data_IF_827467860725
#
_entry.id   IF_827467860725
#
_cell.length_a   1.000
_cell.length_b   1.000
_cell.length_c   1.000
_cell.angle_alpha   90.00
_cell.angle_beta   90.00
_cell.angle_gamma   90.00
#
_symmetry.space_group_name_H-M   'P 1'
#
loop_
_entity.id
_entity.type
_entity.pdbx_description
1 polymer ?
#
# COMPACT_ATOMS: atom_id res chain seq x y z
N UNK A 1 61.68 20.62 -36.90
CA UNK A 1 60.92 21.08 -37.92
C UNK A 1 60.50 19.49 -38.41
N UNK A 2 59.58 18.59 -37.87
CA UNK A 2 58.69 18.04 -38.81
C UNK A 2 58.51 16.33 -38.26
N UNK A 3 57.18 16.60 -37.73
CA UNK A 3 56.27 15.10 -37.59
C UNK A 3 56.47 14.34 -38.58
N UNK A 4 56.18 12.74 -38.24
CA UNK A 4 55.87 11.91 -38.67
C UNK A 4 56.78 10.40 -37.82
N UNK A 5 55.57 9.22 -37.37
CA UNK A 5 53.88 9.23 -38.15
C UNK A 5 53.92 8.13 -37.02
N UNK A 6 52.67 8.09 -36.06
CA UNK A 6 52.04 7.42 -35.21
C UNK A 6 51.47 6.45 -35.68
N UNK A 7 52.09 5.56 -35.64
CA UNK A 7 51.89 3.67 -36.27
C UNK A 7 50.31 3.41 -35.82
N UNK A 8 49.31 3.08 -36.36
CA UNK A 8 48.42 2.92 -36.63
C UNK A 8 47.72 1.51 -35.18
N UNK A 9 47.91 1.34 -34.24
CA UNK A 9 46.79 0.33 -33.75
C UNK A 9 46.33 -0.54 -34.76
N UNK A 10 46.42 -1.84 -34.77
CA UNK A 10 45.58 -2.73 -35.00
C UNK A 10 44.51 -2.68 -33.98
N UNK A 11 43.28 -2.03 -34.45
CA UNK A 11 42.09 -2.65 -33.99
C UNK A 11 41.52 -3.80 -34.62
N UNK A 12 41.82 -4.91 -34.22
CA UNK A 12 40.35 -6.11 -34.79
C UNK A 12 41.84 -7.27 -35.57
N UNK A 13 41.60 -8.44 -34.79
CA UNK A 13 42.13 -9.54 -35.08
C UNK A 13 40.79 -10.32 -35.64
N UNK A 14 40.84 -10.02 -36.88
CA UNK A 14 39.57 -10.94 -37.53
C UNK A 14 40.00 -12.27 -37.67
N UNK A 15 39.73 -13.16 -37.07
CA UNK A 15 39.94 -14.51 -36.84
C UNK A 15 39.69 -14.51 -38.45
N UNK A 16 40.68 -16.09 -38.86
CA UNK A 16 40.34 -16.21 -40.60
C UNK A 16 39.38 -16.69 -40.79
N UNK A 17 38.81 -16.24 -41.87
CA UNK A 17 37.53 -17.32 -42.54
C UNK A 17 37.85 -17.85 -43.08
N UNK A 18 37.91 -19.53 -42.41
CA UNK A 18 38.25 -20.77 -42.53
C UNK A 18 36.84 -21.79 -42.47
N UNK A 19 36.38 -22.46 -43.15
CA UNK A 19 35.39 -23.49 -42.57
C UNK A 19 34.87 -24.21 -41.30
N UNK A 20 36.31 -23.99 -40.60
CA UNK A 20 36.69 -24.25 -39.28
C UNK A 20 35.46 -22.92 -38.50
N UNK A 21 36.33 -22.31 -38.36
CA UNK A 21 35.72 -20.89 -38.25
C UNK A 21 34.14 -20.27 -38.27
N UNK A 22 33.75 -20.27 -39.69
CA UNK A 22 32.53 -20.70 -39.61
C UNK A 22 31.33 -21.30 -39.07
N UNK A 23 31.86 -23.09 -39.40
CA UNK A 23 31.61 -23.72 -37.90
C UNK A 23 31.11 -23.45 -36.48
N UNK A 24 32.27 -22.76 -36.07
CA UNK A 24 32.27 -22.57 -34.59
C UNK A 24 31.76 -21.93 -34.45
N UNK A 25 31.52 -20.11 -35.42
CA UNK A 25 30.30 -19.40 -35.15
C UNK A 25 28.71 -20.03 -35.46
N UNK A 26 28.83 -20.50 -35.99
CA UNK A 26 27.05 -21.17 -36.40
C UNK A 26 26.88 -21.91 -35.27
N UNK A 27 27.69 -22.97 -34.55
CA UNK A 27 27.46 -23.64 -33.42
C UNK A 27 27.42 -22.59 -32.17
N UNK A 28 27.84 -21.15 -31.75
CA UNK A 28 27.86 -20.46 -30.83
C UNK A 28 26.40 -19.44 -31.44
N UNK A 29 26.12 -19.02 -32.56
CA UNK A 29 24.98 -18.33 -32.83
C UNK A 29 23.78 -19.61 -32.87
N UNK A 30 24.19 -20.51 -32.95
CA UNK A 30 22.94 -21.36 -32.63
C UNK A 30 22.64 -21.78 -30.90
N UNK A 31 24.05 -21.93 -30.50
CA UNK A 31 23.31 -21.87 -28.83
C UNK A 31 22.90 -20.70 -28.09
N UNK A 32 23.11 -19.35 -28.50
CA UNK A 32 22.90 -18.29 -28.02
C UNK A 32 21.48 -18.40 -28.27
N UNK A 33 20.80 -18.15 -29.76
CA UNK A 33 19.36 -18.04 -30.00
C UNK A 33 18.39 -19.34 -29.52
N UNK A 34 19.09 -20.57 -29.08
CA UNK A 34 18.38 -21.63 -28.01
C UNK A 34 18.28 -21.17 -26.81
N UNK A 35 19.55 -20.64 -26.13
CA UNK A 35 19.59 -20.32 -24.99
C UNK A 35 18.30 -18.45 -24.58
N UNK A 36 18.25 -17.70 -25.70
CA UNK A 36 17.12 -17.01 -25.88
C UNK A 36 15.91 -17.56 -25.94
N UNK A 37 15.66 -18.41 -26.96
CA UNK A 37 14.35 -18.84 -26.78
C UNK A 37 13.76 -20.22 -26.30
N UNK A 38 14.49 -20.79 -25.42
CA UNK A 38 14.16 -22.15 -24.10
C UNK A 38 13.44 -21.21 -23.05
N UNK A 39 13.05 -20.14 -22.81
CA UNK A 39 11.98 -19.08 -21.80
C UNK A 39 10.60 -19.48 -22.50
N UNK A 40 10.95 -19.19 -23.76
CA UNK A 40 9.53 -18.87 -24.42
C UNK A 40 8.82 -20.43 -24.20
N UNK A 41 9.06 -21.57 -24.09
CA UNK A 41 8.71 -22.70 -23.86
C UNK A 41 7.34 -22.57 -22.35
N UNK A 42 7.92 -21.58 -21.83
CA UNK A 42 7.07 -21.65 -20.51
C UNK A 42 5.96 -20.37 -20.35
N UNK A 43 6.22 -20.16 -21.80
CA UNK A 43 5.22 -19.02 -21.99
C UNK A 43 3.80 -19.84 -22.33
N UNK A 44 2.99 -19.30 -21.18
CA UNK A 44 1.64 -19.59 -20.63
C UNK A 44 1.54 -21.16 -19.83
N UNK A 45 2.11 -21.36 -19.49
CA UNK A 45 2.40 -21.90 -18.28
C UNK A 45 2.03 -21.43 -16.97
N UNK A 46 0.49 -21.38 -16.41
CA UNK A 46 -0.14 -21.19 -15.34
C UNK A 46 0.13 -21.61 -13.97
N UNK A 47 1.62 -21.33 -13.98
CA UNK A 47 2.34 -22.22 -12.63
C UNK A 47 3.74 -21.55 -11.98
N UNK A 48 3.92 -21.38 -10.58
CA UNK A 48 5.05 -20.91 -10.18
C UNK A 48 6.29 -20.65 -10.75
N UNK A 49 6.46 -20.17 -11.78
CA UNK A 49 8.09 -20.29 -12.49
C UNK A 49 8.95 -19.41 -11.42
N UNK A 50 9.56 -20.13 -11.08
CA UNK A 50 10.74 -19.55 -9.55
C UNK A 50 11.67 -18.78 -10.76
N UNK A 51 12.20 -17.71 -10.16
CA UNK A 51 12.36 -16.16 -11.14
C UNK A 51 13.83 -16.77 -10.63
N UNK A 52 14.81 -16.24 -11.30
CA UNK A 52 16.32 -16.24 -11.55
C UNK A 52 16.83 -14.97 -12.27
N UNK A 53 17.75 -13.77 -12.15
CA UNK A 53 18.56 -13.14 -12.98
C UNK A 53 19.72 -13.68 -13.39
N UNK A 54 19.77 -13.54 -14.86
CA UNK A 54 19.28 -12.63 -15.77
C UNK A 54 18.25 -12.82 -16.45
N UNK A 55 17.94 -14.00 -16.66
CA UNK A 55 16.49 -14.68 -17.23
C UNK A 55 15.19 -14.42 -16.38
N UNK A 56 14.98 -13.91 -16.01
CA UNK A 56 13.83 -13.21 -15.00
C UNK A 56 12.65 -13.11 -16.12
N UNK A 57 11.68 -14.29 -15.65
CA UNK A 57 10.11 -13.97 -15.80
C UNK A 57 10.18 -12.27 -15.20
N UNK A 58 9.71 -11.34 -16.04
CA UNK A 58 9.63 -9.67 -15.93
C UNK A 58 7.76 -9.63 -15.78
N UNK A 59 7.44 -10.41 -14.87
CA UNK A 59 5.75 -10.15 -14.70
C UNK A 59 5.57 -8.49 -14.29
N UNK A 60 6.07 -7.56 -13.85
CA UNK A 60 6.39 -6.66 -12.81
C UNK A 60 4.97 -5.79 -13.26
N UNK A 61 4.83 -5.77 -15.17
CA UNK A 61 3.67 -5.45 -15.37
C UNK A 61 2.38 -6.13 -16.12
N UNK A 62 2.92 -6.91 -16.33
CA UNK A 62 1.63 -7.91 -16.83
C UNK A 62 1.08 -9.12 -15.81
N UNK A 63 1.49 -9.30 -14.65
CA UNK A 63 0.58 -9.81 -13.83
C UNK A 63 -0.37 -9.34 -13.23
N UNK A 64 -1.92 -10.15 -13.87
CA UNK A 64 -2.73 -9.67 -13.62
C UNK A 64 -2.98 -9.15 -11.87
N UNK A 65 -3.23 -8.11 -11.31
CA UNK A 65 -3.13 -7.28 -9.80
C UNK A 65 -4.36 -8.34 -9.29
N UNK A 66 -5.03 -8.16 -7.86
CA UNK A 66 -5.87 -8.87 -7.75
C UNK A 66 -6.70 -7.70 -7.46
N UNK A 67 -8.06 -8.05 -7.47
CA UNK A 67 -9.04 -6.59 -7.72
C UNK A 67 -9.30 -6.04 -6.41
N UNK A 68 -8.67 -6.37 -5.60
CA UNK A 68 -8.68 -5.85 -4.12
C UNK A 68 -7.89 -6.20 -3.03
N UNK A 69 -7.54 -5.32 -2.48
CA UNK A 69 -6.44 -4.98 -1.15
C UNK A 69 -7.12 -4.77 0.10
N UNK A 70 -6.59 -5.79 1.02
CA UNK A 70 -6.74 -5.36 2.35
C UNK A 70 -6.00 -4.33 3.51
N UNK A 71 -6.16 -3.28 4.09
CA UNK A 71 -5.19 -2.29 4.57
C UNK A 71 -5.89 -2.36 5.80
N UNK A 72 -4.86 -2.65 6.96
CA UNK A 72 -5.26 -2.10 8.05
C UNK A 72 -4.55 -0.70 8.54
N UNK A 73 -5.60 0.07 9.03
CA UNK A 73 -5.33 2.06 9.15
C UNK A 73 -6.13 2.29 10.39
N UNK A 74 -6.22 3.49 10.19
CA UNK A 74 -7.30 4.28 11.42
C UNK A 74 -8.01 5.26 11.10
N UNK A 75 -9.47 5.04 11.42
CA UNK A 75 -10.25 6.47 10.91
C UNK A 75 -10.42 7.28 12.45
N UNK A 76 -10.48 8.57 11.94
CA UNK A 76 -11.18 9.24 13.18
C UNK A 76 -12.42 9.50 12.88
N UNK A 77 -13.54 9.34 14.04
CA UNK A 77 -15.02 9.68 13.92
C UNK A 77 -14.77 10.77 14.61
N UNK A 78 -15.74 11.85 14.03
CA UNK A 78 -16.11 12.95 14.72
C UNK A 78 -17.87 13.23 15.18
N UNK A 79 -17.81 14.05 16.19
CA UNK A 79 -18.49 14.50 16.61
C UNK A 79 -20.31 14.00 15.88
N UNK A 80 -20.25 14.31 14.74
CA UNK A 80 -21.17 14.15 13.44
C UNK A 80 -21.45 12.75 13.37
N UNK A 81 -20.34 12.04 13.50
CA UNK A 81 -20.46 10.26 13.22
C UNK A 81 -19.60 10.05 11.85
N UNK A 82 -19.28 10.99 11.22
CA UNK A 82 -18.67 11.59 9.62
C UNK A 82 -16.88 10.49 10.39
N UNK A 83 -16.67 9.83 9.13
CA UNK A 83 -15.20 8.84 9.25
C UNK A 83 -14.54 9.66 8.42
N UNK A 84 -13.13 9.77 8.68
CA UNK A 84 -11.96 10.38 8.18
C UNK A 84 -10.86 9.05 8.33
N UNK A 85 -9.48 8.94 7.29
CA UNK A 85 -8.34 8.25 7.84
C UNK A 85 -7.61 9.49 8.63
N UNK A 86 -6.98 8.70 9.61
CA UNK A 86 -5.96 9.00 10.20
C UNK A 86 -4.72 9.14 9.83
N UNK A 87 -3.58 9.85 9.80
CA UNK A 87 -2.42 9.92 9.33
C UNK A 87 -1.67 8.32 9.73
N UNK A 88 -0.71 7.64 8.89
CA UNK A 88 0.25 6.80 9.76
C UNK A 88 1.20 7.56 10.71
N UNK A 89 1.39 8.54 10.78
CA UNK A 89 2.31 9.04 11.76
C UNK A 89 1.82 9.34 13.18
N UNK A 90 0.65 8.72 13.34
CA UNK A 90 0.01 8.35 14.96
C UNK A 90 0.67 6.84 15.04
N UNK A 91 0.86 5.67 14.34
CA UNK A 91 1.08 4.16 14.59
C UNK A 91 2.50 4.16 14.77
N UNK A 92 3.40 5.19 14.07
CA UNK A 92 5.40 4.84 14.06
C UNK A 92 5.64 5.87 13.45
N UNK A 93 6.84 6.09 13.88
CA UNK A 93 8.36 6.81 12.88
C UNK A 93 8.81 6.50 11.77
N UNK A 94 8.39 5.30 11.45
CA UNK A 94 9.14 5.18 10.13
C UNK A 94 8.54 5.44 8.90
N UNK A 95 8.73 4.92 7.79
CA UNK A 95 8.36 4.94 6.36
C UNK A 95 7.29 4.15 6.40
N UNK A 96 6.24 4.65 5.87
CA UNK A 96 4.49 4.16 5.56
C UNK A 96 4.41 2.60 5.41
N UNK A 97 5.21 2.01 4.24
CA UNK A 97 5.31 0.70 4.62
C UNK A 97 5.77 -0.36 5.69
N UNK A 98 6.83 0.76 6.00
CA UNK A 98 7.56 -0.52 7.70
C UNK A 98 6.61 -0.27 8.81
N UNK A 99 5.55 0.61 8.79
CA UNK A 99 4.57 0.95 9.86
C UNK A 99 3.12 0.43 9.27
N UNK A 100 2.82 -0.19 8.24
CA UNK A 100 1.54 -0.54 8.16
C UNK A 100 1.83 -1.78 7.93
N UNK A 101 2.76 -2.39 7.50
CA UNK A 101 3.46 -4.30 8.36
C UNK A 101 3.05 -4.48 10.05
N UNK A 102 4.31 -3.29 10.53
CA UNK A 102 3.78 -3.35 11.56
C UNK A 102 2.40 -3.81 12.55
N UNK A 103 1.56 -2.64 12.50
CA UNK A 103 0.33 -2.55 12.41
C UNK A 103 -0.70 -3.41 12.07
N UNK A 104 -0.47 -3.93 10.82
CA UNK A 104 -1.15 -5.42 10.14
C UNK A 104 -0.82 -6.32 11.15
N UNK A 105 0.16 -6.65 11.33
CA UNK A 105 0.63 -7.73 12.41
C UNK A 105 0.17 -7.35 13.27
N UNK A 106 0.08 -6.63 14.43
CA UNK A 106 -0.55 -5.99 16.04
C UNK A 106 -1.73 -6.55 15.74
N UNK A 107 -2.25 -5.81 14.84
CA UNK A 107 -3.90 -5.75 14.86
C UNK A 107 -4.01 -7.41 14.69
N UNK A 108 -3.52 -8.05 13.18
CA UNK A 108 -4.03 -9.90 13.47
C UNK A 108 -3.65 -10.63 14.90
N UNK A 109 -2.12 -10.52 15.78
CA UNK A 109 -2.46 -10.59 16.67
C UNK A 109 -2.98 -9.93 18.29
N UNK A 110 -3.61 -9.31 17.82
CA UNK A 110 -5.03 -8.68 19.07
C UNK A 110 -4.95 -7.59 19.23
N UNK A 111 -4.13 -6.66 19.10
CA UNK A 111 -3.31 -5.54 19.68
C UNK A 111 -4.47 -4.55 19.10
N UNK A 112 -5.69 -4.94 18.65
CA UNK A 112 -6.12 -3.19 18.24
C UNK A 112 -6.89 -2.33 18.77
N UNK A 113 -7.36 -3.27 20.06
CA UNK A 113 -7.61 -1.61 21.05
C UNK A 113 -6.82 -1.54 21.46
N UNK A 114 -5.66 -1.34 21.85
CA UNK A 114 -4.61 -0.99 22.72
C UNK A 114 -3.61 0.16 21.48
N UNK A 115 -3.84 -0.16 20.29
CA UNK A 115 -3.43 0.47 19.37
C UNK A 115 -4.16 1.90 18.79
N UNK A 116 -6.23 2.03 19.24
CA UNK A 116 -6.98 2.58 19.25
C UNK A 116 -6.31 3.79 20.40
N UNK A 117 -6.32 3.10 21.70
CA UNK A 117 -5.77 3.97 23.04
C UNK A 117 -4.76 4.88 23.00
N UNK A 118 -3.56 4.19 22.46
CA UNK A 118 -2.71 4.58 22.33
C UNK A 118 -2.71 5.64 21.36
N UNK A 119 -3.07 5.44 20.18
CA UNK A 119 -3.88 6.60 19.27
C UNK A 119 -4.34 7.86 19.57
N UNK A 120 -5.70 7.45 20.03
CA UNK A 120 -6.33 8.45 20.82
C UNK A 120 -5.62 9.66 22.21
N UNK A 121 -4.79 8.54 22.92
CA UNK A 121 -4.22 9.80 23.84
C UNK A 121 -2.88 10.38 22.83
N UNK A 122 -2.58 9.99 21.92
CA UNK A 122 -1.35 10.97 20.90
C UNK A 122 -2.30 12.53 20.16
N UNK A 123 -3.58 12.04 20.06
CA UNK A 123 -4.43 12.64 19.19
C UNK A 123 -4.51 13.70 20.91
N UNK A 124 -5.36 13.54 21.79
CA UNK A 124 -5.71 14.48 22.74
C UNK A 124 -3.93 15.24 23.19
N UNK A 125 -3.00 14.76 23.60
CA UNK A 125 -1.28 15.42 23.19
C UNK A 125 -1.57 16.36 21.77
N UNK A 126 -1.83 16.03 20.93
CA UNK A 126 -1.30 16.85 19.01
C UNK A 126 -2.60 17.16 19.28
N UNK A 127 -2.36 19.04 19.26
CA UNK A 127 -2.99 19.92 19.05
C UNK A 127 -3.43 20.61 17.34
N UNK A 128 -3.17 19.60 16.07
CA UNK A 128 -3.33 19.68 15.00
C UNK A 128 -4.69 20.43 14.90
N UNK A 129 -5.42 21.53 13.71
CA UNK A 129 -6.50 21.29 13.69
C UNK A 129 -7.51 20.56 13.24
N UNK A 130 -6.64 19.97 11.86
CA UNK A 130 -7.32 18.74 11.13
C UNK A 130 -7.96 17.77 12.32
N UNK A 131 -7.48 17.47 13.15
CA UNK A 131 -7.22 16.30 14.45
C UNK A 131 -8.41 16.89 15.28
N UNK A 132 -8.88 18.20 15.88
CA UNK A 132 -9.49 18.63 16.65
C UNK A 132 -11.07 18.22 16.78
N UNK A 133 -11.97 17.92 15.51
CA UNK A 133 -13.46 17.63 15.65
C UNK A 133 -13.09 15.50 15.33
N UNK A 134 -11.75 15.18 15.68
CA UNK A 134 -12.19 13.78 16.41
C UNK A 134 -12.58 13.25 17.61
N UNK A 135 -13.59 12.47 18.24
CA UNK A 135 -13.72 12.37 19.28
C UNK A 135 -13.54 10.90 19.31
N UNK A 136 -13.14 10.01 18.58
CA UNK A 136 -13.01 8.68 18.74
C UNK A 136 -11.77 8.31 17.39
N UNK A 137 -11.59 7.13 18.19
CA UNK A 137 -10.39 6.17 17.02
C UNK A 137 -11.14 4.71 16.82
N UNK A 138 -11.08 4.14 15.30
CA UNK A 138 -11.11 2.82 15.04
C UNK A 138 -9.94 2.62 14.26
N UNK A 139 -9.13 1.75 14.88
CA UNK A 139 -8.64 0.70 13.67
C UNK A 139 -9.35 -0.06 13.48
N UNK A 140 -9.33 -0.27 11.91
CA UNK A 140 -9.44 -0.83 10.93
C UNK A 140 -9.14 -1.45 9.75
N UNK A 141 -9.43 -2.60 9.51
CA UNK A 141 -9.02 -3.70 8.32
C UNK A 141 -10.39 -3.44 7.50
N UNK A 142 -10.01 -2.68 6.04
CA UNK A 142 -10.54 -2.29 5.25
C UNK A 142 -10.43 -3.20 4.14
N UNK A 143 -11.09 -3.15 3.40
CA UNK A 143 -11.39 -4.36 1.83
C UNK A 143 -11.41 -2.94 0.82
N UNK A 144 -10.67 -2.89 0.27
CA UNK A 144 -10.79 -1.88 -1.16
C UNK A 144 -10.75 -2.16 -2.27
N UNK A 145 -11.37 -1.66 -3.40
CA UNK A 145 -11.71 -2.31 -4.88
C UNK A 145 -10.30 -1.43 -5.60
N UNK A 146 -9.18 -2.22 -6.23
CA UNK A 146 -8.27 -1.63 -6.55
C UNK A 146 -8.62 -0.56 -7.74
N UNK A 147 -9.47 -1.07 -8.98
CA UNK A 147 -9.57 -0.60 -10.25
C UNK A 147 -10.59 1.17 -9.87
N UNK A 148 -11.77 0.75 -9.40
CA UNK A 148 -12.59 2.10 -8.53
C UNK A 148 -11.42 3.14 -8.05
N UNK A 149 -10.82 3.02 -6.89
CA UNK A 149 -9.66 3.58 -6.02
C UNK A 149 -8.97 4.39 -7.38
N UNK A 150 -8.56 3.65 -7.80
CA UNK A 150 -7.30 4.53 -9.10
C UNK A 150 -8.20 4.97 -9.97
N UNK A 151 -9.56 5.37 -10.63
CA UNK A 151 -10.45 5.76 -11.30
C UNK A 151 -10.56 7.54 -10.84
N UNK A 152 -10.65 7.27 -9.37
CA UNK A 152 -10.83 8.93 -8.46
C UNK A 152 -12.24 8.15 -8.23
N UNK A 153 -12.81 7.34 -8.05
CA UNK A 153 -14.42 7.37 -7.74
C UNK A 153 -14.54 7.24 -5.92
N UNK A 154 -15.84 7.98 -5.27
CA UNK A 154 -16.25 7.99 -4.10
C UNK A 154 -15.36 7.03 -3.14
N UNK A 155 -15.38 7.28 -2.08
CA UNK A 155 -14.81 6.10 -0.98
C UNK A 155 -15.69 4.94 -0.42
N UNK A 156 -17.46 5.08 -0.89
CA UNK A 156 -18.05 4.46 -0.64
C UNK A 156 -18.25 3.11 -2.05
N UNK A 157 -17.73 3.71 -3.03
CA UNK A 157 -18.01 2.79 -3.99
C UNK A 157 -16.72 1.92 -4.14
N UNK A 158 -15.41 1.96 -3.84
CA UNK A 158 -14.28 1.35 -3.78
C UNK A 158 -14.20 0.47 -2.46
N UNK A 159 -14.90 0.61 -1.26
CA UNK A 159 -14.90 0.29 -0.09
C UNK A 159 -15.82 -0.54 0.22
N UNK A 160 -15.78 -2.06 -0.06
CA UNK A 160 -15.94 -3.32 0.15
C UNK A 160 -16.30 -3.91 1.33
N UNK A 161 -15.89 -3.22 2.60
CA UNK A 161 -16.11 -4.29 3.84
C UNK A 161 -14.74 -3.20 4.80
N UNK A 162 -15.18 -3.12 5.64
CA UNK A 162 -14.60 -2.17 6.73
C UNK A 162 -14.73 -3.66 8.21
N UNK A 163 -13.49 -3.90 9.39
CA UNK A 163 -14.22 -4.49 9.92
C UNK A 163 -13.22 -3.73 11.12
N UNK A 164 -13.73 -3.00 12.00
CA UNK A 164 -13.25 -3.12 13.30
C UNK A 164 -11.99 -3.54 14.41
N UNK A 165 -11.38 -3.61 14.44
CA UNK A 165 -9.89 -4.64 14.93
C UNK A 165 -10.28 -3.79 16.73
N UNK A 166 -10.47 -2.19 17.21
CA UNK A 166 -10.28 -1.72 17.74
C UNK A 166 -10.92 -0.63 18.08
N UNK A 167 -11.26 0.18 19.19
CA UNK A 167 -11.71 1.11 19.31
C UNK A 167 -10.86 1.89 20.50
N UNK A 168 -11.07 3.45 20.64
CA UNK A 168 -10.80 4.52 21.99
C UNK A 168 -11.92 5.59 21.63
N UNK A 169 -11.71 6.23 22.74
CA UNK A 169 -12.63 7.64 22.98
C UNK A 169 -11.08 8.50 23.26
N UNK A 170 -11.12 9.43 22.60
CA UNK A 170 -10.10 10.76 22.78
C UNK A 170 -10.46 11.21 24.06
N UNK A 171 -9.59 11.32 24.90
CA UNK A 171 -9.42 12.30 26.28
C UNK A 171 -9.71 13.65 26.06
N UNK A 172 -10.64 13.73 27.00
CA UNK A 172 -10.84 15.54 26.56
C UNK A 172 -11.56 15.72 25.02
N UNK A 173 -12.22 14.73 24.70
CA UNK A 173 -13.22 14.75 23.57
C UNK A 173 -14.74 14.46 23.91
N UNK A 174 -14.81 13.66 24.82
CA UNK A 174 -16.31 12.94 24.75
C UNK A 174 -17.45 14.03 24.38
N UNK A 175 -17.38 15.41 25.50
CA UNK A 175 -18.06 16.08 25.34
C UNK A 175 -18.61 16.97 24.61
N UNK A 176 -17.82 16.88 23.19
CA UNK A 176 -18.10 17.31 22.04
C UNK A 176 -18.81 16.01 21.27
N UNK A 177 -18.97 14.63 21.42
CA UNK A 177 -20.28 14.20 21.15
C UNK A 177 -21.91 14.37 21.56
N UNK A 178 -21.70 14.83 23.31
CA UNK A 178 -22.83 14.76 24.40
C UNK A 178 -23.25 16.53 23.48
N UNK A 179 -22.63 17.43 23.04
CA UNK A 179 -23.13 18.45 23.03
C UNK A 179 -24.46 18.93 21.01
N UNK A 180 -24.40 17.58 20.69
CA UNK A 180 -25.07 17.26 19.37
C UNK A 180 -26.00 16.05 19.78
N UNK A 181 -26.63 15.98 20.72
CA UNK A 181 -27.77 15.01 20.71
C UNK A 181 -28.91 15.22 19.30
N UNK A 182 -29.47 14.59 18.39
CA UNK A 182 -30.04 15.67 17.56
C UNK A 182 -31.84 15.04 18.24
N UNK A 183 -31.33 14.80 19.54
CA UNK A 183 -33.35 14.17 20.03
C UNK A 183 -33.03 14.50 21.75
N UNK A 184 -32.78 16.45 21.96
CA UNK A 184 -32.64 16.28 23.35
C UNK A 184 -34.50 16.48 23.29
N UNK A 185 -35.26 15.25 23.71
CA UNK A 185 -36.31 15.28 24.56
C UNK A 185 -36.05 15.95 25.68
N UNK A 186 -36.16 17.18 25.59
CA UNK A 186 -36.75 17.82 27.35
C UNK A 186 -37.87 17.36 27.92
N UNK A 187 -38.15 16.20 28.55
CA UNK A 187 -39.16 16.43 29.32
C UNK A 187 -39.11 17.25 30.53
N UNK A 188 -39.34 18.05 30.40
CA UNK A 188 -39.57 19.31 31.41
C UNK A 188 -40.70 19.05 31.99
N UNK A 189 -40.53 19.04 33.49
CA UNK A 189 -41.59 19.23 34.49
C UNK A 189 -42.72 20.13 34.16
N UNK A 190 -43.78 20.22 34.48
CA UNK A 190 -44.40 20.95 35.47
C UNK A 190 -45.73 21.61 33.87
N UNK A 191 -47.25 21.52 34.35
CA UNK A 191 -48.35 22.40 34.79
C UNK A 191 -49.11 21.61 34.89
N UNK A 192 -49.46 21.60 35.96
CA UNK A 192 -50.97 21.23 37.25
C UNK A 192 -52.06 22.68 35.95
N UNK A 193 -53.13 21.91 35.62
CA UNK A 193 -54.25 22.91 36.10
C UNK A 193 -55.25 22.18 36.11
N UNK A 194 -55.92 22.61 36.93
CA UNK A 194 -57.46 21.65 37.51
C UNK A 194 -58.63 22.06 36.62
N UNK A 195 -59.67 21.60 35.85
CA UNK A 195 -60.84 22.07 35.91
C UNK A 195 -61.69 20.91 35.64
#
# INVERSE_FOLDING_TARGET
MSLDATSPRSLGASTPDTAASRAIVGLLTAALLTAVALPARNLGRRGEVRDSFPFSHYPMFSAKRKPHYWVTHLLGIEADGTSRPLHYSYLGTGGLNAVRRQVRRRVRDGDGPLLAEHVAELLAQRDRPADRGVVRVEVVRGRYLVDPFMRGRDRDEFTTALRVSGTAVVPGRAMLRAGRDPLGVTEGQGHEHAA
#
